data_IF_104969747808
#
_entry.id   IF_104969747808
#
_cell.length_a   1.000
_cell.length_b   1.000
_cell.length_c   1.000
_cell.angle_alpha   90.00
_cell.angle_beta   90.00
_cell.angle_gamma   90.00
#
_symmetry.space_group_name_H-M   'P 1'
#
loop_
_entity.id
_entity.type
_entity.pdbx_description
1 polymer ?
#
# COMPACT_ATOMS: atom_id res chain seq x y z
N UNK A 1 -35.40 36.54 -17.09
CA UNK A 1 -34.39 36.59 -15.39
C UNK A 1 -33.96 35.06 -15.53
N UNK A 2 -32.47 35.05 -16.09
CA UNK A 2 -32.04 33.56 -16.36
C UNK A 2 -31.35 33.53 -15.20
N UNK A 3 -31.59 32.03 -14.66
CA UNK A 3 -30.77 31.30 -13.90
C UNK A 3 -29.98 29.88 -14.84
N UNK A 4 -28.26 30.27 -15.10
CA UNK A 4 -27.69 29.82 -15.20
C UNK A 4 -27.12 28.84 -14.61
N UNK A 5 -27.85 27.27 -14.75
CA UNK A 5 -27.31 25.85 -13.93
C UNK A 5 -25.61 25.90 -15.26
N UNK A 6 -25.01 26.11 -14.69
CA UNK A 6 -23.53 25.54 -15.58
C UNK A 6 -23.37 23.96 -14.86
N UNK A 7 -23.41 23.46 -16.22
CA UNK A 7 -22.98 21.46 -15.70
C UNK A 7 -21.57 22.04 -16.26
N UNK A 8 -20.71 21.41 -15.10
CA UNK A 8 -19.31 20.92 -15.57
C UNK A 8 -19.32 19.85 -16.21
N UNK A 9 -18.39 19.92 -17.28
CA UNK A 9 -18.10 18.88 -18.37
C UNK A 9 -16.96 18.35 -17.51
N UNK A 10 -17.21 17.49 -17.09
CA UNK A 10 -15.61 16.75 -16.97
C UNK A 10 -14.82 16.18 -18.63
N UNK A 11 -13.68 16.77 -18.79
CA UNK A 11 -13.27 15.78 -19.43
C UNK A 11 -12.80 15.08 -19.14
N UNK A 12 -13.76 14.13 -19.63
CA UNK A 12 -12.98 12.45 -19.36
C UNK A 12 -13.36 11.93 -20.58
N UNK A 13 -14.06 12.41 -21.70
CA UNK A 13 -14.36 11.72 -22.84
C UNK A 13 -13.54 11.45 -24.01
N UNK A 14 -11.94 11.25 -24.48
CA UNK A 14 -11.09 10.94 -25.32
C UNK A 14 -9.67 10.39 -24.80
N UNK A 15 -10.10 9.43 -23.95
CA UNK A 15 -8.77 8.51 -23.35
C UNK A 15 -9.23 6.94 -24.08
N UNK A 16 -8.60 7.10 -25.16
CA UNK A 16 -8.81 5.59 -25.41
C UNK A 16 -8.97 4.08 -24.22
N UNK A 17 -9.92 4.03 -23.62
CA UNK A 17 -9.72 3.07 -22.46
C UNK A 17 -9.82 1.42 -23.32
N UNK A 18 -9.13 1.10 -24.29
CA UNK A 18 -9.44 -0.21 -24.90
C UNK A 18 -8.15 -1.01 -24.15
N UNK A 19 -7.20 0.07 -23.74
CA UNK A 19 -6.10 -1.00 -22.84
C UNK A 19 -6.04 -1.12 -21.42
N UNK A 20 -7.78 -0.97 -20.70
CA UNK A 20 -7.80 -0.95 -19.63
C UNK A 20 -8.27 -2.40 -19.35
N UNK A 21 -7.68 -3.42 -18.59
CA UNK A 21 -7.43 -4.24 -18.29
C UNK A 21 -8.31 -4.46 -17.12
N UNK A 22 -9.63 -5.31 -17.00
CA UNK A 22 -10.67 -5.24 -15.93
C UNK A 22 -9.87 -6.03 -14.62
N UNK A 23 -9.24 -6.79 -14.68
CA UNK A 23 -8.41 -7.60 -13.47
C UNK A 23 -7.31 -6.26 -13.15
N UNK A 24 -7.10 -5.39 -13.80
CA UNK A 24 -6.51 -4.13 -13.37
C UNK A 24 -7.12 -3.13 -12.41
N UNK A 25 -8.19 -2.73 -13.19
CA UNK A 25 -9.27 -2.11 -12.35
C UNK A 25 -9.05 -2.26 -10.69
N UNK A 26 -9.54 -3.63 -10.22
CA UNK A 26 -9.60 -4.48 -9.32
C UNK A 26 -8.40 -4.06 -8.14
N UNK A 27 -7.09 -4.26 -8.63
CA UNK A 27 -5.77 -4.27 -7.88
C UNK A 27 -5.53 -2.58 -7.72
N UNK A 28 -6.44 -1.88 -8.61
CA UNK A 28 -6.10 -0.70 -8.80
C UNK A 28 -7.03 -0.27 -7.28
N UNK A 29 -8.31 -0.43 -7.34
CA UNK A 29 -9.16 -0.15 -6.10
C UNK A 29 -8.69 -0.60 -4.83
N UNK A 30 -7.90 -1.66 -4.91
CA UNK A 30 -7.80 -2.22 -3.31
C UNK A 30 -6.48 -1.34 -2.63
N UNK A 31 -5.77 -1.67 -3.69
CA UNK A 31 -4.18 -0.64 -3.01
C UNK A 31 -3.87 1.05 -3.04
N UNK A 32 -5.82 1.21 -3.74
CA UNK A 32 -5.86 3.23 -3.01
C UNK A 32 -6.24 2.91 -2.04
N UNK A 33 -7.32 1.91 -1.89
CA UNK A 33 -8.11 1.94 -0.17
C UNK A 33 -7.37 1.75 1.05
N UNK A 34 -5.99 0.77 0.58
CA UNK A 34 -5.20 0.43 1.49
C UNK A 34 -4.22 1.89 1.25
N UNK A 35 -3.87 2.58 0.90
CA UNK A 35 -2.88 3.64 0.44
C UNK A 35 -3.79 4.53 1.25
N UNK A 36 -4.70 4.82 0.89
CA UNK A 36 -6.18 6.03 1.47
C UNK A 36 -6.13 5.88 3.16
N UNK A 37 -6.23 4.31 3.79
CA UNK A 37 -6.00 4.14 5.12
C UNK A 37 -4.49 4.85 5.73
N UNK A 38 -3.62 4.50 4.98
CA UNK A 38 -2.50 4.81 5.34
C UNK A 38 -2.35 6.73 5.54
N UNK A 39 -2.71 6.94 4.41
CA UNK A 39 -2.75 8.50 4.52
C UNK A 39 -3.60 9.18 5.50
N UNK A 40 -4.68 8.50 6.22
CA UNK A 40 -5.56 8.81 7.00
C UNK A 40 -5.14 9.18 8.02
N UNK A 41 -4.00 7.74 8.57
CA UNK A 41 -3.91 7.26 9.85
C UNK A 41 -2.71 8.30 10.20
N UNK A 42 -1.68 8.73 8.97
CA UNK A 42 -0.96 9.74 8.98
C UNK A 42 -0.73 11.39 9.12
N UNK A 43 -2.58 11.42 8.62
CA UNK A 43 -3.21 12.81 8.78
C UNK A 43 -3.46 13.22 9.88
N UNK A 44 -3.84 12.26 10.30
CA UNK A 44 -4.45 11.67 12.06
C UNK A 44 -3.43 12.49 13.16
N UNK A 45 -2.13 11.54 12.96
CA UNK A 45 -1.07 11.89 13.79
C UNK A 45 -0.54 12.92 13.36
N UNK A 46 -0.57 13.54 12.33
CA UNK A 46 0.04 14.72 12.31
C UNK A 46 -0.65 15.88 12.78
N UNK A 47 -1.61 15.97 13.48
CA UNK A 47 -2.73 16.22 13.66
C UNK A 47 -2.70 18.21 13.36
N UNK A 48 -3.14 18.49 11.81
CA UNK A 48 -2.51 19.64 10.99
C UNK A 48 -1.77 20.22 10.84
N UNK A 49 -0.08 19.67 11.37
CA UNK A 49 0.93 19.42 11.00
C UNK A 49 1.49 19.47 9.11
N UNK A 50 2.54 20.23 8.83
CA UNK A 50 2.89 19.81 7.53
C UNK A 50 3.64 17.93 7.23
N UNK A 51 3.41 17.04 6.74
CA UNK A 51 4.18 15.85 6.46
C UNK A 51 4.91 16.13 5.46
N UNK A 52 6.21 15.94 5.33
CA UNK A 52 7.17 15.82 4.53
C UNK A 52 7.64 14.62 4.28
N UNK A 53 7.78 13.59 5.07
CA UNK A 53 8.21 12.09 4.62
C UNK A 53 7.23 11.53 4.97
N UNK A 54 7.15 10.28 4.75
CA UNK A 54 6.30 9.35 5.88
C UNK A 54 6.90 7.70 5.30
N UNK A 55 7.32 7.32 6.28
CA UNK A 55 8.09 5.58 6.22
C UNK A 55 7.32 4.44 6.07
N UNK A 56 6.91 3.65 5.70
CA UNK A 56 5.96 2.42 5.44
C UNK A 56 6.53 1.21 5.54
N UNK A 57 6.78 0.42 5.83
CA UNK A 57 6.96 -1.73 5.94
C UNK A 57 5.73 -2.05 5.65
N UNK A 58 6.03 -2.80 4.73
CA UNK A 58 5.38 -3.79 3.60
C UNK A 58 5.73 -4.97 3.69
N UNK A 59 5.94 -5.60 5.07
CA UNK A 59 6.35 -7.36 4.69
C UNK A 59 5.72 -8.10 3.56
N UNK A 60 6.67 -8.27 2.63
CA UNK A 60 6.63 -9.68 1.76
C UNK A 60 5.39 -10.30 1.63
N UNK A 61 4.80 -10.48 2.84
CA UNK A 61 3.88 -11.32 2.63
C UNK A 61 2.44 -11.25 3.04
N UNK A 62 2.08 -9.39 3.19
CA UNK A 62 1.15 -8.75 3.39
C UNK A 62 0.36 -8.80 2.14
N UNK A 63 0.53 -9.05 1.04
CA UNK A 63 -0.09 -9.02 -0.49
C UNK A 63 -0.18 -7.75 -1.04
N UNK A 64 0.10 -6.63 -0.17
CA UNK A 64 0.39 -5.48 -1.11
C UNK A 64 1.81 -5.42 -1.87
N UNK A 65 1.42 -4.90 -3.08
CA UNK A 65 2.30 -4.45 -3.66
C UNK A 65 2.86 -2.93 -3.82
N UNK A 66 4.07 -2.82 -3.43
CA UNK A 66 5.12 -1.62 -3.40
C UNK A 66 4.78 -0.44 -4.25
N UNK A 67 4.47 -1.44 -5.96
CA UNK A 67 5.05 -0.09 -6.89
C UNK A 67 3.05 0.55 -7.09
N UNK A 68 2.07 -0.07 -7.00
CA UNK A 68 1.02 0.36 -6.31
C UNK A 68 0.55 1.14 -5.57
N UNK A 69 1.36 0.79 -4.44
CA UNK A 69 1.43 1.94 -3.30
C UNK A 69 1.96 3.31 -3.79
N UNK A 70 2.79 3.23 -4.10
CA UNK A 70 3.87 4.36 -4.60
C UNK A 70 2.75 5.00 -5.49
N UNK A 71 2.38 4.74 -6.36
CA UNK A 71 1.49 4.96 -7.25
C UNK A 71 0.11 5.88 -7.08
N UNK A 72 -0.28 4.92 -6.05
CA UNK A 72 -1.99 5.74 -5.53
C UNK A 72 -1.26 6.60 -4.04
N UNK A 73 -0.15 6.68 -3.52
CA UNK A 73 -0.01 7.77 -2.57
C UNK A 73 -0.53 9.40 -3.04
N UNK A 74 0.43 9.82 -3.98
CA UNK A 74 0.68 10.79 -4.36
C UNK A 74 -1.21 11.64 -4.76
N UNK A 75 -2.06 10.58 -5.29
CA UNK A 75 -3.52 10.76 -5.13
C UNK A 75 -4.23 10.67 -3.89
N UNK A 76 -3.66 9.44 -2.81
CA UNK A 76 -4.92 9.44 -1.85
C UNK A 76 -4.20 10.96 -0.89
N UNK A 77 -2.83 11.05 -0.93
CA UNK A 77 -2.54 12.70 -0.30
C UNK A 77 -3.30 14.27 -0.67
N UNK A 78 -3.21 14.15 -2.42
CA UNK A 78 -3.88 15.03 -2.70
C UNK A 78 -4.99 15.92 -1.54
N UNK A 79 -4.82 17.02 -1.66
CA UNK A 79 -5.39 18.26 -0.72
C UNK A 79 -5.80 17.70 0.47
N UNK A 80 -4.47 16.86 1.44
CA UNK A 80 -3.99 17.03 2.68
C UNK A 80 -3.00 17.26 3.24
N UNK A 81 -2.56 17.33 4.32
CA UNK A 81 -1.48 17.77 4.83
C UNK A 81 -0.32 17.05 4.85
N UNK A 82 -0.52 15.75 4.09
CA UNK A 82 0.61 14.86 3.20
C UNK A 82 0.78 15.22 2.07
N UNK A 83 -0.08 16.09 1.47
CA UNK A 83 0.42 16.71 -0.11
C UNK A 83 1.64 17.00 -0.46
N UNK A 84 2.26 16.09 -1.31
CA UNK A 84 3.62 16.15 -2.11
C UNK A 84 5.02 15.96 -0.94
N UNK A 85 4.04 14.88 0.18
CA UNK A 85 5.04 14.30 0.96
C UNK A 85 5.70 13.08 0.09
N UNK A 86 7.01 12.94 0.77
CA UNK A 86 7.80 11.54 0.03
C UNK A 86 7.23 10.30 0.63
N UNK A 87 7.34 9.21 0.08
CA UNK A 87 7.05 8.01 0.57
C UNK A 87 8.41 6.84 0.18
N UNK A 88 8.63 7.02 1.72
CA UNK A 88 9.65 5.53 1.50
C UNK A 88 8.94 3.99 2.39
N UNK A 89 9.41 3.49 1.55
CA UNK A 89 8.85 2.32 1.50
C UNK A 89 10.06 1.22 2.08
N UNK A 90 10.07 0.28 3.16
CA UNK A 90 11.10 -0.87 3.40
C UNK A 90 10.12 -1.80 3.39
N UNK A 91 10.77 -3.06 2.60
CA UNK A 91 10.34 -4.41 2.52
C UNK A 91 11.10 -5.70 2.67
N UNK A 92 10.79 -5.75 4.23
CA UNK A 92 11.30 -6.97 5.06
C UNK A 92 10.99 -8.29 4.29
N UNK A 93 11.52 -9.52 4.20
CA UNK A 93 11.51 -10.92 3.84
C UNK A 93 10.73 -10.97 5.21
N UNK A 94 10.08 -12.43 4.71
CA UNK A 94 9.09 -13.13 5.64
C UNK A 94 10.23 -13.95 6.05
N UNK A 95 9.44 -14.14 7.73
CA UNK A 95 10.05 -15.72 7.91
C UNK A 95 9.74 -16.49 8.59
N UNK A 96 9.56 -17.70 8.45
CA UNK A 96 8.90 -18.39 9.11
C UNK A 96 9.44 -19.68 9.89
N UNK A 97 9.01 -20.31 10.91
CA UNK A 97 9.68 -21.61 11.76
C UNK A 97 9.05 -22.69 11.39
N UNK A 98 10.09 -23.67 11.11
CA UNK A 98 9.15 -24.95 11.34
C UNK A 98 8.86 -25.65 12.24
N UNK A 99 7.97 -26.03 12.72
CA UNK A 99 7.68 -26.64 14.12
C UNK A 99 8.00 -28.34 13.97
N UNK A 100 8.19 -28.60 12.61
CA UNK A 100 8.37 -30.24 13.01
C UNK A 100 10.00 -30.56 12.96
N UNK A 101 10.93 -29.60 12.24
CA UNK A 101 12.22 -29.34 12.74
C UNK A 101 13.29 -28.71 13.50
N UNK A 102 12.46 -27.47 13.75
CA UNK A 102 13.45 -26.42 14.67
C UNK A 102 13.48 -25.37 13.30
N UNK A 103 13.79 -25.75 12.11
CA UNK A 103 14.76 -24.69 11.20
C UNK A 103 13.72 -23.44 11.30
N UNK A 104 14.68 -22.20 11.29
CA UNK A 104 13.87 -20.85 10.82
C UNK A 104 14.08 -20.48 9.69
N UNK A 105 13.46 -19.95 8.29
CA UNK A 105 14.05 -19.83 6.94
C UNK A 105 13.17 -18.69 6.71
N UNK A 106 14.03 -18.15 6.14
CA UNK A 106 13.19 -16.61 4.39
C UNK A 106 12.23 -17.60 3.99
N UNK A 107 10.99 -16.90 3.76
CA UNK A 107 9.72 -17.39 2.83
C UNK A 107 10.37 -16.16 1.83
N UNK A 108 10.53 -17.33 0.97
CA UNK A 108 10.87 -17.02 -0.38
C UNK A 108 9.77 -17.05 -1.29
N UNK A 109 8.71 -18.13 -1.23
CA UNK A 109 7.78 -18.63 -2.15
C UNK A 109 6.46 -18.74 -1.45
N UNK A 110 5.22 -18.86 -2.55
CA UNK A 110 4.34 -18.76 -2.22
C UNK A 110 3.89 -19.51 -1.41
N UNK A 111 4.39 -21.22 -1.68
CA UNK A 111 4.02 -22.18 -1.33
C UNK A 111 5.44 -22.51 0.26
N UNK A 112 4.94 -22.13 1.49
CA UNK A 112 5.21 -22.63 2.90
C UNK A 112 5.92 -23.90 3.22
N UNK A 113 6.65 -24.42 2.27
CA UNK A 113 7.40 -25.91 2.51
C UNK A 113 8.72 -25.60 3.62
N UNK A 114 9.02 -26.40 4.74
CA UNK A 114 10.64 -26.30 5.09
C UNK A 114 11.14 -27.15 4.08
N UNK A 115 12.67 -26.71 4.08
CA UNK A 115 13.41 -28.17 3.64
C UNK A 115 13.62 -29.52 4.03
N UNK A 116 12.77 -29.89 5.18
CA UNK A 116 13.10 -30.54 5.70
C UNK A 116 11.73 -31.72 5.30
N UNK A 117 10.70 -30.88 4.67
CA UNK A 117 9.49 -31.53 3.93
C UNK A 117 8.40 -31.10 4.49
N UNK A 118 8.71 -30.44 5.66
CA UNK A 118 6.95 -30.47 6.51
C UNK A 118 6.60 -28.87 6.10
N UNK A 119 5.24 -29.34 6.05
CA UNK A 119 4.55 -28.35 5.96
C UNK A 119 3.84 -27.66 7.43
N UNK A 120 4.53 -27.87 8.13
CA UNK A 120 3.64 -27.31 9.59
C UNK A 120 4.95 -26.10 10.23
N UNK A 121 4.28 -24.86 9.27
CA UNK A 121 5.45 -24.13 9.38
C UNK A 121 4.70 -23.07 10.15
N UNK A 122 5.32 -22.12 11.08
CA UNK A 122 4.74 -20.86 11.62
C UNK A 122 5.17 -19.39 11.00
N UNK A 123 4.37 -19.06 10.15
CA UNK A 123 4.87 -17.66 9.57
C UNK A 123 5.42 -16.38 10.99
N UNK A 124 6.68 -16.32 10.96
CA UNK A 124 7.11 -15.46 12.20
C UNK A 124 6.74 -14.00 11.53
N UNK A 125 7.40 -13.16 10.80
CA UNK A 125 7.40 -11.94 10.05
C UNK A 125 6.71 -11.71 8.61
N UNK A 126 6.36 -10.85 8.09
CA UNK A 126 6.82 -10.44 6.55
C UNK A 126 5.12 -9.93 5.99
N UNK A 127 4.35 -10.06 7.41
CA UNK A 127 2.87 -9.88 7.39
C UNK A 127 2.44 -8.24 7.37
N UNK A 128 3.20 -7.88 8.24
CA UNK A 128 3.48 -6.20 8.79
C UNK A 128 2.54 -5.47 7.50
N UNK A 129 1.99 -4.39 8.19
CA UNK A 129 1.86 -3.27 7.21
C UNK A 129 1.92 -2.41 8.09
N UNK A 130 2.91 -1.41 8.11
CA UNK A 130 2.87 -0.32 9.73
C UNK A 130 3.36 1.29 9.05
N UNK A 131 3.35 2.31 9.57
CA UNK A 131 3.89 3.42 9.60
C UNK A 131 5.19 3.44 10.82
N UNK A 132 6.54 3.42 10.10
CA UNK A 132 7.38 3.15 11.00
C UNK A 132 7.61 5.15 11.45
N UNK A 133 7.68 5.77 10.69
CA UNK A 133 8.03 7.40 11.08
C UNK A 133 7.32 7.80 9.93
N UNK A 134 7.43 9.61 10.32
CA UNK A 134 6.67 10.68 9.57
C UNK A 134 7.62 11.79 10.25
N UNK A 135 7.72 12.90 9.21
CA UNK A 135 8.66 13.87 9.47
C UNK A 135 7.58 15.09 9.33
N UNK A 136 7.80 16.30 10.23
CA UNK A 136 6.69 16.92 10.11
C UNK A 136 7.17 18.31 10.68
N UNK A 137 6.37 19.81 10.42
CA UNK A 137 6.97 21.25 10.57
C UNK A 137 6.33 21.14 12.14
#
# INVERSE_FOLDING_TARGET
>A
MTARRGRLRCAFADLDLSWIDPARIGAHVHELSITQSVVDAVCEHAAGRRVHSVRVEIGALCAVVPDAMRFCFDLAAAGTVADGARLDLDIPPGWAHCRGCGARFAVTDPILLCRCGSADVEVLTGRELRILSMEVS
#
